data_IF_835825640562
#
_entry.id   IF_835825640562
#
_cell.length_a   1.000
_cell.length_b   1.000
_cell.length_c   1.000
_cell.angle_alpha   90.00
_cell.angle_beta   90.00
_cell.angle_gamma   90.00
#
_symmetry.space_group_name_H-M   'P 1'
#
loop_
_entity.id
_entity.type
_entity.pdbx_description
1 polymer ?
#
# COMPACT_ATOMS: atom_id res chain seq x y z
N UNK A 1 18.50 18.77 -3.73
CA UNK A 1 17.51 17.93 -3.12
C UNK A 1 16.20 18.95 -2.26
N UNK A 2 15.28 19.94 -3.03
CA UNK A 2 14.24 19.70 -2.33
C UNK A 2 13.25 19.34 -2.55
N UNK A 3 12.43 18.83 -1.29
CA UNK A 3 10.90 17.90 -1.69
C UNK A 3 11.36 16.78 -1.21
N UNK A 4 12.23 16.07 -0.24
CA UNK A 4 12.73 15.04 -0.15
C UNK A 4 12.62 15.13 1.59
N UNK A 5 11.18 14.74 2.36
CA UNK A 5 11.18 15.23 3.62
C UNK A 5 11.85 14.05 4.77
N UNK A 6 11.95 13.14 3.95
CA UNK A 6 12.81 11.86 4.81
C UNK A 6 14.48 11.16 4.30
N UNK A 7 15.22 11.01 5.79
CA UNK A 7 16.60 10.38 5.39
C UNK A 7 16.46 8.90 4.83
N UNK A 8 17.12 9.44 3.43
CA UNK A 8 17.47 8.30 2.36
C UNK A 8 19.08 7.70 3.49
N UNK A 9 19.00 6.46 3.08
CA UNK A 9 20.38 5.66 3.64
C UNK A 9 21.06 5.67 2.26
N UNK A 10 20.54 5.72 1.02
CA UNK A 10 21.25 5.91 -0.28
C UNK A 10 20.83 6.97 -0.79
N UNK A 11 21.79 7.82 -1.68
CA UNK A 11 21.43 9.29 -2.15
C UNK A 11 20.60 8.91 -3.60
N UNK A 12 21.07 7.98 -3.75
CA UNK A 12 20.54 7.34 -5.42
C UNK A 12 19.19 6.90 -5.52
N UNK A 13 18.60 6.45 -4.74
CA UNK A 13 17.46 5.62 -4.36
C UNK A 13 16.06 6.28 -4.31
N UNK A 14 16.20 7.15 -5.34
CA UNK A 14 15.15 8.09 -4.86
C UNK A 14 13.68 7.81 -4.28
N UNK A 15 12.01 8.28 -4.32
CA UNK A 15 11.27 7.95 -4.51
C UNK A 15 10.88 7.27 -5.79
N UNK A 16 11.27 7.72 -6.78
CA UNK A 16 10.86 7.28 -8.38
C UNK A 16 11.50 6.11 -8.61
N UNK A 17 13.03 5.62 -7.66
CA UNK A 17 13.64 5.02 -8.04
C UNK A 17 12.28 3.15 -7.52
N UNK A 18 12.17 3.59 -5.96
CA UNK A 18 11.57 2.72 -5.46
C UNK A 18 9.74 2.20 -6.24
N UNK A 19 9.34 3.34 -6.31
CA UNK A 19 8.56 3.23 -7.62
C UNK A 19 8.33 2.66 -8.87
N UNK A 20 9.55 2.92 -9.54
CA UNK A 20 9.71 2.05 -10.83
C UNK A 20 10.31 0.89 -10.43
N UNK A 21 10.66 0.13 -9.16
CA UNK A 21 10.57 -1.08 -9.16
C UNK A 21 9.40 -1.50 -8.90
N UNK A 22 8.07 -1.09 -8.42
CA UNK A 22 7.43 -1.60 -8.00
C UNK A 22 6.28 -1.71 -9.69
N UNK A 23 6.50 -1.30 -10.32
CA UNK A 23 6.12 -0.86 -11.90
C UNK A 23 6.88 -1.85 -12.98
N UNK A 24 7.81 -1.92 -12.71
CA UNK A 24 8.94 -2.74 -13.74
C UNK A 24 9.18 -4.19 -13.49
N UNK A 25 8.76 -4.61 -11.85
CA UNK A 25 8.22 -5.85 -11.43
C UNK A 25 6.82 -6.35 -12.06
N UNK A 26 5.59 -5.54 -12.53
CA UNK A 26 4.21 -6.05 -12.43
C UNK A 26 3.35 -5.61 -11.15
N UNK A 27 4.36 -5.39 -10.19
CA UNK A 27 3.56 -5.36 -8.72
C UNK A 27 2.36 -4.76 -8.78
N UNK A 28 2.65 -4.07 -8.85
CA UNK A 28 1.48 -2.58 -9.28
C UNK A 28 1.03 -1.68 -10.24
N UNK A 29 -0.32 -1.55 -10.61
CA UNK A 29 -0.03 -0.08 -11.77
C UNK A 29 -0.35 1.08 -10.62
N UNK A 30 -0.25 2.01 -11.12
CA UNK A 30 -0.26 3.31 -10.83
C UNK A 30 -1.17 4.37 -11.81
N UNK A 31 -2.01 5.36 -11.03
CA UNK A 31 -2.72 5.89 -11.73
C UNK A 31 -2.57 7.44 -11.21
N UNK A 32 -1.69 8.45 -11.07
CA UNK A 32 -1.57 9.43 -10.64
C UNK A 32 -2.85 10.77 -10.96
N UNK A 33 -3.52 11.20 -10.47
CA UNK A 33 -4.35 12.39 -10.80
C UNK A 33 -3.57 14.07 -10.42
N UNK A 34 -3.48 14.74 -10.90
CA UNK A 34 -3.73 15.92 -10.70
C UNK A 34 -4.45 17.24 -10.73
N UNK A 35 -4.21 18.09 -10.23
CA UNK A 35 -5.19 19.00 -9.93
C UNK A 35 -5.73 19.88 -11.07
N UNK A 36 -7.12 19.85 -11.35
CA UNK A 36 -7.92 20.37 -12.87
C UNK A 36 -7.01 21.88 -12.94
N UNK A 37 -6.48 22.21 -11.94
CA UNK A 37 -6.66 23.95 -11.97
C UNK A 37 -4.68 23.84 -12.02
N UNK A 38 -4.16 22.49 -11.47
CA UNK A 38 -2.97 22.82 -11.48
C UNK A 38 -2.21 21.31 -11.69
N UNK A 39 -2.21 21.06 -13.08
CA UNK A 39 -1.89 19.99 -13.91
C UNK A 39 -0.28 19.09 -13.32
N UNK A 40 0.34 19.76 -12.90
CA UNK A 40 2.05 19.58 -12.67
C UNK A 40 1.54 19.47 -10.85
N UNK A 41 0.57 19.39 -10.06
CA UNK A 41 -0.08 19.19 -9.33
C UNK A 41 -0.18 17.92 -8.54
N UNK A 42 0.08 16.64 -8.73
CA UNK A 42 -0.14 15.70 -8.48
C UNK A 42 -0.89 15.40 -6.68
N UNK A 43 -2.15 15.25 -6.85
CA UNK A 43 -3.04 15.59 -5.59
C UNK A 43 -2.94 14.09 -4.73
N UNK A 44 -3.17 13.38 -5.71
CA UNK A 44 -3.28 11.89 -5.38
C UNK A 44 -2.99 11.12 -6.97
N UNK A 45 -2.79 9.30 -5.97
CA UNK A 45 -2.39 8.32 -6.79
C UNK A 45 -3.60 6.67 -6.42
N UNK A 46 -4.24 6.43 -7.22
CA UNK A 46 -4.16 5.43 -6.97
C UNK A 46 -3.59 4.17 -7.18
N UNK A 47 -3.32 2.90 -6.64
CA UNK A 47 -2.73 2.11 -6.63
C UNK A 47 -3.41 0.92 -6.79
N UNK A 48 -3.09 -0.15 -8.03
CA UNK A 48 -3.95 -1.25 -8.16
C UNK A 48 -2.40 -2.35 -7.89
N UNK A 49 -2.91 -2.95 -6.42
CA UNK A 49 -1.94 -3.86 -6.33
C UNK A 49 -2.06 -5.01 -7.36
N UNK A 50 -1.42 -5.73 -7.82
CA UNK A 50 -1.14 -6.89 -8.72
C UNK A 50 -0.80 -8.14 -8.67
N UNK A 51 0.40 -7.81 -7.73
CA UNK A 51 0.77 -9.04 -6.61
C UNK A 51 1.43 -8.83 -5.87
N UNK A 52 2.61 -9.25 -5.04
CA UNK A 52 3.72 -9.19 -3.92
C UNK A 52 4.61 -10.40 -4.20
N UNK A 53 5.65 -9.99 -4.54
CA UNK A 53 6.91 -10.59 -4.65
C UNK A 53 7.14 -11.66 -3.50
N UNK A 54 7.26 -12.84 -3.25
CA UNK A 54 8.05 -13.71 -2.25
C UNK A 54 9.01 -14.10 -2.55
N UNK A 55 10.33 -14.28 -1.62
CA UNK A 55 11.40 -14.62 -2.04
C UNK A 55 11.98 -15.49 -2.79
N UNK A 56 11.13 -16.94 -2.80
CA UNK A 56 10.72 -18.04 -3.77
C UNK A 56 10.09 -17.72 -5.25
N UNK A 57 9.51 -16.31 -5.39
CA UNK A 57 8.80 -15.94 -6.39
C UNK A 57 9.92 -15.03 -7.32
N UNK A 58 10.96 -14.89 -6.38
CA UNK A 58 12.13 -13.64 -6.91
C UNK A 58 13.21 -14.14 -7.66
N UNK A 59 13.20 -15.76 -7.52
CA UNK A 59 14.16 -16.09 -8.60
C UNK A 59 15.67 -16.14 -8.86
N UNK A 60 15.74 -15.51 -7.84
CA UNK A 60 17.45 -15.57 -7.26
C UNK A 60 17.99 -15.31 -6.26
N UNK A 61 18.89 -15.61 -5.67
CA UNK A 61 19.42 -15.14 -4.63
C UNK A 61 19.29 -13.87 -4.36
N UNK A 62 18.43 -13.49 -3.00
CA UNK A 62 18.24 -12.25 -2.58
C UNK A 62 19.31 -10.81 -2.89
N UNK A 63 20.45 -11.24 -2.79
CA UNK A 63 21.64 -10.29 -2.58
C UNK A 63 21.91 -10.09 -4.12
N UNK A 64 22.26 -10.74 -5.41
CA UNK A 64 22.00 -10.65 -6.38
C UNK A 64 21.22 -9.42 -6.71
N UNK A 65 21.70 -8.74 -7.65
CA UNK A 65 21.20 -7.74 -8.40
C UNK A 65 20.13 -8.00 -9.65
N UNK A 66 19.03 -7.40 -10.07
CA UNK A 66 18.14 -7.29 -11.26
C UNK A 66 18.66 -6.31 -12.04
N UNK A 67 18.58 -6.35 -13.51
CA UNK A 67 18.53 -5.33 -14.06
C UNK A 67 17.13 -4.60 -14.55
N UNK A 68 16.56 -3.19 -14.46
CA UNK A 68 15.17 -2.70 -14.96
C UNK A 68 15.42 -3.23 -16.42
N UNK A 69 13.97 -3.85 -16.93
CA UNK A 69 13.25 -3.68 -18.31
C UNK A 69 14.45 -2.40 -18.81
N UNK A 70 13.35 -1.37 -18.36
CA UNK A 70 13.51 0.13 -18.70
C UNK A 70 14.67 0.58 -18.34
N UNK A 71 15.39 1.57 -18.82
CA UNK A 71 16.46 2.48 -18.66
C UNK A 71 15.55 3.69 -17.27
N UNK A 72 17.00 3.11 -16.47
CA UNK A 72 16.41 4.20 -15.15
C UNK A 72 18.22 4.06 -14.55
N UNK A 73 18.46 5.34 -14.52
CA UNK A 73 19.71 6.33 -13.98
C UNK A 73 20.61 5.17 -13.22
N UNK A 74 20.17 4.39 -11.93
CA UNK A 74 20.75 3.63 -11.36
C UNK A 74 19.96 2.25 -12.05
N UNK A 75 20.71 1.77 -12.84
CA UNK A 75 19.83 0.47 -13.69
C UNK A 75 19.67 -0.92 -13.17
N UNK A 76 19.56 -0.94 -11.68
CA UNK A 76 20.04 -2.14 -10.39
C UNK A 76 19.23 -2.13 -9.18
N UNK A 77 18.73 -2.91 -8.68
CA UNK A 77 18.12 -3.41 -7.57
C UNK A 77 18.02 -4.44 -7.35
N UNK A 78 17.67 -4.97 -5.80
CA UNK A 78 17.90 -6.53 -5.79
C UNK A 78 16.48 -6.74 -4.51
N UNK A 79 16.55 -7.91 -3.96
CA UNK A 79 14.72 -8.21 -3.12
C UNK A 79 14.95 -7.49 -2.19
N UNK A 80 15.83 -6.92 -1.38
CA UNK A 80 15.83 -5.98 -0.60
C UNK A 80 15.31 -4.82 -0.59
N UNK A 81 15.55 -4.23 -1.77
CA UNK A 81 15.13 -2.78 -2.50
C UNK A 81 13.61 -2.94 -3.11
N UNK A 82 13.46 -4.02 -3.44
CA UNK A 82 12.05 -4.59 -3.71
C UNK A 82 10.95 -4.35 -2.82
N UNK A 83 11.62 -5.02 -1.35
CA UNK A 83 10.73 -5.34 0.18
C UNK A 83 10.86 -3.59 0.33
N UNK A 84 11.95 -2.95 0.41
CA UNK A 84 11.62 -1.30 0.79
C UNK A 84 11.09 -0.54 0.03
N UNK A 85 10.91 -0.64 -1.47
CA UNK A 85 9.43 0.15 -2.32
C UNK A 85 7.89 0.16 -1.75
N UNK A 86 7.92 -0.95 -0.78
CA UNK A 86 6.23 -0.84 -0.31
C UNK A 86 6.67 0.19 0.83
N UNK A 87 7.53 0.26 1.24
CA UNK A 87 7.37 1.58 2.22
C UNK A 87 8.06 2.67 1.67
N UNK A 88 8.78 2.94 0.62
CA UNK A 88 9.37 4.25 0.79
C UNK A 88 8.65 4.88 -0.91
N UNK A 89 8.15 4.13 -1.40
CA UNK A 89 6.67 4.70 -2.29
C UNK A 89 5.77 5.43 -2.12
N UNK A 90 5.18 5.08 -1.12
CA UNK A 90 4.47 5.65 -0.64
C UNK A 90 4.68 6.97 0.58
N UNK A 91 5.66 7.35 0.87
CA UNK A 91 6.51 8.29 1.34
C UNK A 91 5.98 9.42 0.55
N UNK A 92 5.73 9.87 -1.01
CA UNK A 92 5.77 10.82 -1.68
C UNK A 92 4.95 11.67 -0.93
N UNK A 93 5.15 13.15 -0.99
CA UNK A 93 3.98 14.54 -1.12
C UNK A 93 4.32 15.24 -1.81
N UNK A 94 3.62 16.11 -2.68
CA UNK A 94 3.41 17.00 -3.73
C UNK A 94 4.16 18.40 -3.00
N UNK A 95 4.26 19.54 -3.18
CA UNK A 95 5.02 20.56 -2.83
C UNK A 95 4.12 21.35 -2.17
N UNK A 96 3.18 20.96 -1.73
CA UNK A 96 2.23 21.30 -0.46
C UNK A 96 1.85 20.16 1.04
N UNK A 97 3.08 19.30 0.69
CA UNK A 97 3.00 18.51 1.82
C UNK A 97 1.38 17.84 1.62
N UNK A 98 1.01 17.47 0.73
CA UNK A 98 -0.49 17.09 0.74
C UNK A 98 -0.37 16.18 -0.22
N UNK A 99 -0.61 14.35 0.06
CA UNK A 99 -0.80 13.55 -1.22
C UNK A 99 -1.34 12.50 0.02
N UNK A 100 -2.46 11.77 -1.46
CA UNK A 100 -3.46 10.76 -0.42
C UNK A 100 -3.28 9.68 -2.19
N UNK A 101 -3.01 8.20 -1.09
CA UNK A 101 -2.98 6.95 -2.36
C UNK A 101 -3.93 6.59 -1.69
N UNK A 102 -4.56 5.96 -3.23
CA UNK A 102 -5.87 5.14 -3.31
C UNK A 102 -5.48 3.72 -3.75
N UNK A 103 -5.46 2.82 -2.54
CA UNK A 103 -4.94 1.41 -2.72
C UNK A 103 -6.45 0.58 -3.13
N UNK A 104 -6.29 -0.08 -3.90
CA UNK A 104 -7.02 -1.49 -4.16
C UNK A 104 -5.93 -2.64 -5.10
N UNK A 105 -6.73 -3.96 -4.36
CA UNK A 105 -6.47 -5.10 -5.20
C UNK A 105 -7.29 -5.16 -6.45
N UNK A 106 -5.87 -5.54 -7.45
CA UNK A 106 -6.40 -5.41 -9.00
C UNK A 106 -6.99 -6.36 -8.91
N UNK A 107 -7.61 -6.89 -10.14
CA UNK A 107 -8.52 -7.44 -10.49
C UNK A 107 -7.42 -9.09 -11.29
N UNK A 108 -6.98 -8.58 -11.57
CA UNK A 108 -5.68 -9.62 -11.78
C UNK A 108 -4.58 -9.84 -10.56
N UNK A 109 -4.87 -9.97 -9.69
CA UNK A 109 -4.42 -10.28 -8.08
C UNK A 109 -4.87 -11.50 -7.88
N UNK A 110 -3.99 -12.36 -7.82
CA UNK A 110 -4.37 -14.06 -7.74
C UNK A 110 -3.88 -14.49 -6.46
N UNK A 111 -4.71 -15.37 -6.04
CA UNK A 111 -4.40 -15.95 -4.41
C UNK A 111 -3.12 -16.28 -4.48
N UNK A 112 -2.04 -15.54 -3.17
CA UNK A 112 -1.04 -15.87 -3.31
C UNK A 112 -0.71 -15.96 -1.62
N UNK A 113 0.47 -16.74 -1.59
CA UNK A 113 0.90 -16.55 -0.45
C UNK A 113 1.46 -14.87 0.17
N UNK A 114 1.20 -14.31 0.92
CA UNK A 114 1.89 -13.19 1.46
C UNK A 114 2.81 -13.00 2.46
N UNK A 115 3.97 -12.68 2.15
CA UNK A 115 5.03 -12.06 2.74
C UNK A 115 4.70 -11.52 4.20
N UNK A 116 5.52 -11.62 5.27
CA UNK A 116 5.07 -11.48 6.60
C UNK A 116 5.50 -9.83 6.63
N UNK A 117 6.89 -9.24 5.94
CA UNK A 117 7.19 -8.15 5.73
C UNK A 117 6.15 -7.18 5.37
N UNK A 118 5.64 -7.81 4.22
CA UNK A 118 4.48 -7.01 3.49
C UNK A 118 3.40 -6.64 4.93
N UNK A 119 2.78 -8.10 5.34
CA UNK A 119 1.88 -7.68 6.29
C UNK A 119 2.33 -6.72 7.41
N UNK A 120 3.97 -6.42 7.75
CA UNK A 120 4.01 -6.27 8.60
C UNK A 120 4.15 -4.57 8.65
N UNK A 121 4.55 -3.94 7.09
CA UNK A 121 3.74 -2.74 6.50
C UNK A 121 2.73 -2.47 6.49
N UNK A 122 1.55 -3.36 6.22
CA UNK A 122 -0.25 -3.33 5.99
C UNK A 122 -0.29 -2.88 7.72
N UNK A 123 0.16 -3.03 8.90
CA UNK A 123 -0.04 -2.58 10.23
C UNK A 123 0.03 -1.16 10.35
N UNK A 124 0.59 -0.40 9.60
CA UNK A 124 0.74 0.98 9.65
C UNK A 124 0.13 2.09 8.68
N UNK A 125 -0.15 1.05 7.66
CA UNK A 125 -1.27 2.18 6.62
C UNK A 125 -1.74 1.55 5.71
N UNK A 126 -2.33 0.10 6.20
CA UNK A 126 -2.82 -1.11 5.96
C UNK A 126 -4.35 -0.67 5.76
N UNK A 127 -5.70 -1.07 5.82
CA UNK A 127 -6.85 -1.11 5.86
C UNK A 127 -7.12 -1.86 7.57
N UNK A 128 -7.95 -1.02 8.63
CA UNK A 128 -8.49 -1.26 9.67
C UNK A 128 -9.49 -1.46 9.79
N UNK A 129 -10.49 -1.90 11.16
CA UNK A 129 -12.09 -2.35 11.37
C UNK A 129 -12.34 -0.71 11.66
N UNK A 130 -11.97 0.48 12.09
CA UNK A 130 -12.48 1.50 12.24
C UNK A 130 -12.95 2.52 11.24
N UNK A 131 -12.45 2.42 10.11
CA UNK A 131 -12.61 2.61 8.70
C UNK A 131 -13.66 2.45 7.97
N UNK A 132 -14.46 0.89 8.59
CA UNK A 132 -15.55 0.21 8.01
C UNK A 132 -16.78 0.69 8.16
N UNK A 133 -17.52 1.30 7.11
CA UNK A 133 -18.81 1.56 7.29
C UNK A 133 -20.02 0.27 7.81
N UNK A 134 -20.55 0.48 8.90
CA UNK A 134 -21.80 -0.71 9.78
C UNK A 134 -21.85 -1.87 8.47
N UNK A 135 -22.38 -1.58 7.69
CA UNK A 135 -23.26 -2.61 6.54
C UNK A 135 -21.85 -3.60 6.32
N UNK A 136 -20.51 -2.74 5.66
CA UNK A 136 -18.91 -3.88 5.49
C UNK A 136 -18.51 -4.05 6.90
N UNK A 137 -19.15 -3.81 8.27
CA UNK A 137 -18.56 -4.46 9.35
C UNK A 137 -19.32 -5.65 9.61
N UNK A 138 -20.50 -6.10 9.18
CA UNK A 138 -21.19 -7.04 8.88
C UNK A 138 -20.77 -8.08 8.23
N UNK A 139 -20.90 -8.04 6.82
CA UNK A 139 -20.37 -8.40 5.97
C UNK A 139 -18.52 -9.05 6.02
N UNK A 140 -17.75 -8.35 6.69
CA UNK A 140 -16.80 -8.85 7.85
C UNK A 140 -16.77 -9.83 8.40
N UNK A 141 -17.68 -9.54 9.31
CA UNK A 141 -18.31 -10.39 10.54
C UNK A 141 -18.43 -12.19 9.81
N UNK A 142 -19.55 -11.74 8.85
CA UNK A 142 -19.55 -13.19 8.44
C UNK A 142 -18.53 -13.24 7.79
N UNK A 143 -17.78 -13.31 6.78
CA UNK A 143 -16.65 -13.76 5.95
C UNK A 143 -15.63 -14.41 7.19
N UNK A 144 -15.17 -13.83 8.21
CA UNK A 144 -14.67 -14.03 9.18
C UNK A 144 -15.22 -15.37 9.83
N UNK A 145 -16.19 -15.93 9.86
CA UNK A 145 -17.23 -16.86 11.08
C UNK A 145 -16.97 -18.03 9.59
N UNK A 146 -17.01 -17.85 8.11
CA UNK A 146 -17.03 -18.87 7.18
C UNK A 146 -15.78 -18.83 6.27
N UNK A 147 -14.57 -17.94 6.43
CA UNK A 147 -13.59 -18.16 5.60
C UNK A 147 -12.64 -18.65 6.80
N UNK A 148 -11.58 -19.83 6.15
CA UNK A 148 -10.99 -20.31 6.61
C UNK A 148 -9.64 -19.51 7.04
N UNK A 149 -9.02 -19.47 8.66
CA UNK A 149 -8.10 -18.82 8.55
C UNK A 149 -7.22 -19.02 7.54
N UNK A 150 -6.67 -18.02 6.42
CA UNK A 150 -5.37 -17.96 5.99
C UNK A 150 -3.89 -17.75 7.24
N UNK A 151 -3.03 -19.52 7.55
CA UNK A 151 -2.19 -18.91 8.35
C UNK A 151 -1.53 -17.71 7.65
N UNK A 152 -1.25 -16.88 9.02
CA UNK A 152 -0.04 -15.46 8.98
C UNK A 152 -0.94 -14.42 8.13
N UNK A 153 -1.86 -14.74 7.60
CA UNK A 153 -2.33 -13.75 6.59
C UNK A 153 -3.59 -12.80 8.13
N UNK A 154 -3.70 -11.95 8.22
CA UNK A 154 -4.66 -10.96 8.79
C UNK A 154 -6.16 -10.86 8.32
N UNK A 155 -6.92 -11.21 8.96
CA UNK A 155 -8.80 -11.06 8.23
C UNK A 155 -8.89 -10.01 7.58
N UNK A 156 -8.70 -9.04 7.83
CA UNK A 156 -9.05 -7.96 7.12
C UNK A 156 -8.16 -7.74 6.09
N UNK A 157 -7.11 -8.04 6.06
CA UNK A 157 -6.12 -7.70 4.91
C UNK A 157 -6.87 -9.06 3.60
N UNK A 158 -6.86 -10.09 4.15
CA UNK A 158 -7.82 -11.26 3.33
C UNK A 158 -9.15 -10.75 2.66
N UNK A 159 -10.10 -9.96 3.58
CA UNK A 159 -11.49 -9.54 3.24
C UNK A 159 -11.04 -8.69 2.03
N UNK A 160 -10.44 -7.99 2.36
CA UNK A 160 -9.96 -6.49 1.37
C UNK A 160 -9.10 -7.40 -0.12
N UNK A 161 -8.63 -8.35 0.19
CA UNK A 161 -8.19 -8.82 -1.57
C UNK A 161 -9.34 -10.10 -1.92
N UNK A 162 -10.23 -10.21 -0.70
CA UNK A 162 -12.02 -11.14 -1.60
C UNK A 162 -12.61 -10.14 -2.00
N UNK A 163 -12.87 -9.31 -1.53
CA UNK A 163 -13.64 -8.02 -1.72
C UNK A 163 -13.38 -6.92 -3.08
N UNK A 164 -12.11 -7.01 -3.46
CA UNK A 164 -11.16 -5.58 -3.82
C UNK A 164 -12.10 -4.68 -3.13
N UNK A 165 -11.86 -4.17 -2.12
CA UNK A 165 -11.88 -3.39 -1.15
C UNK A 165 -10.84 -1.60 -1.54
N UNK A 166 -11.42 -1.14 -1.74
CA UNK A 166 -10.66 0.52 -1.73
C UNK A 166 -10.64 0.96 -0.63
N UNK A 167 -8.96 1.87 0.29
CA UNK A 167 -8.83 2.31 1.36
C UNK A 167 -8.27 3.76 0.74
N UNK A 168 -7.92 4.92 1.30
CA UNK A 168 -7.41 5.78 1.33
C UNK A 168 -6.09 5.63 2.35
N UNK A 169 -5.21 5.97 2.15
CA UNK A 169 -3.92 6.23 2.68
C UNK A 169 -3.24 7.91 2.32
N UNK A 170 -3.15 8.66 3.57
CA UNK A 170 -2.52 9.59 3.75
C UNK A 170 -1.10 9.55 5.27
N UNK A 171 -0.41 10.47 4.97
CA UNK A 171 0.32 10.82 6.42
C UNK A 171 0.38 12.05 6.52
N UNK A 172 0.87 13.01 7.75
CA UNK A 172 1.27 13.76 8.12
C UNK A 172 2.10 13.94 9.55
N UNK A 173 3.07 14.73 9.63
CA UNK A 173 4.40 15.00 10.63
C UNK A 173 3.31 15.33 11.86
N UNK A 174 3.63 14.38 12.90
CA UNK A 174 2.99 15.05 14.57
C UNK A 174 3.60 15.29 15.23
N UNK A 175 4.39 16.46 15.94
CA UNK A 175 4.73 16.68 17.15
C UNK A 175 4.54 15.72 18.34
N UNK A 176 5.17 14.90 19.04
CA UNK A 176 4.74 14.87 20.26
C UNK A 176 5.68 15.55 21.48
N UNK A 177 4.55 15.97 22.26
CA UNK A 177 5.68 16.97 23.64
C UNK A 177 4.48 16.50 24.91
N UNK A 178 5.26 15.88 25.32
CA UNK A 178 5.03 15.14 27.47
C UNK A 178 6.21 16.14 27.78
N UNK A 179 5.86 16.98 28.78
CA UNK A 179 6.32 17.61 30.09
C UNK A 179 7.69 17.55 30.30
N UNK A 180 7.97 15.98 30.27
CA UNK A 180 8.94 15.14 30.72
C UNK A 180 9.58 14.82 29.51
N UNK A 181 9.50 14.97 28.60
CA UNK A 181 10.32 14.53 27.16
C UNK A 181 10.55 15.27 26.06
N UNK A 182 11.85 15.22 25.65
CA UNK A 182 11.68 16.10 24.15
C UNK A 182 11.12 15.40 23.33
N UNK A 183 10.62 17.27 22.65
CA UNK A 183 9.80 17.05 21.43
C UNK A 183 10.00 15.99 20.48
N UNK A 184 9.23 14.84 20.34
CA UNK A 184 9.45 13.67 19.06
C UNK A 184 8.86 14.35 17.89
N UNK A 185 9.20 13.99 16.73
CA UNK A 185 8.60 14.31 15.39
C UNK A 185 8.32 13.06 15.30
N UNK A 186 6.92 12.56 14.45
CA UNK A 186 6.84 11.24 13.82
C UNK A 186 6.08 11.39 12.77
N UNK A 187 5.88 10.45 12.32
CA UNK A 187 5.13 10.50 10.99
C UNK A 187 3.73 9.70 10.90
N UNK A 188 2.81 10.23 11.18
CA UNK A 188 1.47 10.03 11.57
C UNK A 188 0.43 9.32 10.13
N UNK A 189 0.30 8.08 10.23
CA UNK A 189 -0.54 7.36 8.78
C UNK A 189 -1.99 7.38 9.28
N UNK A 190 -2.44 7.84 8.00
CA UNK A 190 -4.37 7.80 8.99
C UNK A 190 -4.51 7.28 7.39
N UNK A 191 -5.49 6.26 7.71
CA UNK A 191 -6.29 5.51 6.50
C UNK A 191 -7.83 5.74 7.14
N UNK A 192 -8.69 5.98 5.58
CA UNK A 192 -9.75 6.16 5.62
C UNK A 192 -10.55 5.46 4.30
N UNK A 193 -11.99 5.28 4.90
CA UNK A 193 -12.90 4.57 4.14
C UNK A 193 -13.09 4.88 2.64
N UNK A 194 -13.17 4.49 1.67
CA UNK A 194 -13.80 5.33 0.17
C UNK A 194 -15.03 5.09 -0.09
N UNK A 195 -15.92 6.77 0.48
CA UNK A 195 -17.02 6.54 0.55
C UNK A 195 -17.71 6.32 -0.82
N UNK A 196 -17.36 6.43 -1.93
CA UNK A 196 -18.03 6.18 -2.91
C UNK A 196 -17.86 4.47 -3.58
N UNK A 197 -17.29 3.61 -2.44
CA UNK A 197 -17.91 2.78 -2.67
C UNK A 197 -19.25 2.15 -2.52
N UNK A 198 -19.56 1.31 -3.59
CA UNK A 198 -21.42 0.72 -3.87
C UNK A 198 -21.36 -0.15 -2.75
N UNK A 199 -22.05 0.35 -1.44
CA UNK A 199 -22.28 -1.01 -0.33
C UNK A 199 -23.00 -1.92 -0.82
N UNK A 200 -23.74 -2.23 -2.20
CA UNK A 200 -24.63 -3.16 -1.87
C UNK A 200 -23.82 -4.71 -2.60
N UNK A 201 -22.70 -4.34 -3.11
CA UNK A 201 -21.40 -5.47 -3.76
C UNK A 201 -21.00 -6.05 -2.56
N UNK A 202 -20.96 -5.60 -1.17
CA UNK A 202 -20.53 -6.03 -0.17
C UNK A 202 -21.36 -6.21 0.80
N UNK A 203 -22.02 -7.23 0.81
CA UNK A 203 -22.86 -7.57 1.95
C UNK A 203 -22.62 -9.34 2.52
N UNK A 204 -23.54 -9.31 3.23
CA UNK A 204 -23.02 -11.06 3.88
C UNK A 204 -23.37 -11.82 3.28
N UNK A 205 -25.13 -11.82 2.40
CA UNK A 205 -25.04 -12.75 1.46
C UNK A 205 -24.05 -13.21 0.06
N UNK A 206 -24.09 -11.69 -0.82
CA UNK A 206 -22.58 -11.77 -1.31
C UNK A 206 -21.43 -12.33 -0.47
N UNK A 207 -21.40 -12.48 0.59
CA UNK A 207 -19.76 -12.81 0.96
C UNK A 207 -20.23 -14.33 0.98
N UNK A 208 -21.34 -14.55 1.50
CA UNK A 208 -21.70 -16.15 1.33
C UNK A 208 -21.88 -16.86 0.60
N UNK A 209 -22.48 -16.31 -1.08
CA UNK A 209 -21.96 -16.76 -1.68
C UNK A 209 -20.69 -16.96 -2.37
N UNK A 210 -19.90 -16.09 -2.55
CA UNK A 210 -18.28 -15.84 -2.87
C UNK A 210 -17.59 -16.84 -2.30
N UNK A 211 -17.60 -17.26 -0.89
CA UNK A 211 -17.08 -18.40 -0.49
C UNK A 211 -17.29 -19.72 -0.70
N UNK A 212 -18.59 -20.67 -1.04
CA UNK A 212 -18.48 -21.40 -2.03
C UNK A 212 -18.29 -21.69 -3.56
#
# INVERSE_FOLDING_TARGET
YPDWHYYNNHAQKTPTFYEFILVDTDSIKINPKSDPKNPGLITHTSVFIQKILTLSKWGQNPHYYKQFTASFDLPIYNYFDYMDTWKNTFLFQNIEDRHSWFFCFDKTFKKQTIPYWFIDRCFFYGPNKEILPPPIIEAFNTFTKHSESLALCPTMLSFFIHCKLLWTMYWDYVIEETPQTIPSLYRQFCTKWWNKYDLSKCTSETILISLK
#
